data_IF_112333582835
#
_entry.id   IF_112333582835
#
_cell.length_a   1.000
_cell.length_b   1.000
_cell.length_c   1.000
_cell.angle_alpha   90.00
_cell.angle_beta   90.00
_cell.angle_gamma   90.00
#
_symmetry.space_group_name_H-M   'P 1'
#
loop_
_entity.id
_entity.type
_entity.pdbx_description
1 polymer ?
#
# COMPACT_ATOMS: atom_id res chain seq x y z
N UNK A 1 -5.66 20.45 -4.66
CA UNK A 1 -5.85 19.09 -4.64
C UNK A 1 -4.34 18.93 -3.64
N UNK A 2 -4.50 18.15 -2.46
CA UNK A 2 -3.85 18.14 -1.17
C UNK A 2 -1.91 17.41 -2.18
N UNK A 3 -2.90 16.07 -2.42
CA UNK A 3 -1.75 15.42 -3.33
C UNK A 3 -0.78 15.77 -3.98
N UNK A 4 -1.53 16.71 -5.24
CA UNK A 4 -0.57 17.02 -5.98
C UNK A 4 0.32 18.10 -5.90
N UNK A 5 -0.48 19.12 -4.38
CA UNK A 5 0.45 20.40 -4.19
C UNK A 5 1.44 19.82 -3.17
N UNK A 6 1.64 18.32 -2.55
CA UNK A 6 3.07 18.18 -1.60
C UNK A 6 3.44 17.58 -3.10
N UNK A 7 2.97 16.48 -3.86
CA UNK A 7 4.08 15.90 -5.07
C UNK A 7 4.87 17.48 -5.70
N UNK A 8 4.05 18.26 -6.06
CA UNK A 8 4.57 19.41 -7.02
C UNK A 8 5.71 20.18 -6.48
N UNK A 9 5.86 20.11 -4.46
CA UNK A 9 6.24 20.40 -3.76
C UNK A 9 7.84 19.42 -3.66
N UNK A 10 7.82 18.39 -4.16
CA UNK A 10 9.09 17.60 -4.20
C UNK A 10 9.38 16.61 -2.95
N UNK A 11 7.88 16.51 -2.22
CA UNK A 11 7.88 15.53 -1.17
C UNK A 11 8.17 14.35 -2.02
N UNK A 12 9.51 13.75 -0.83
CA UNK A 12 9.61 12.15 -1.27
C UNK A 12 8.57 11.26 -1.09
N UNK A 13 8.05 10.72 -2.74
CA UNK A 13 6.96 9.60 -2.32
C UNK A 13 7.66 8.75 -3.46
N UNK A 14 7.71 7.21 -2.97
CA UNK A 14 7.81 5.73 -3.66
C UNK A 14 6.97 5.71 -4.39
N UNK A 15 5.37 5.70 -3.30
CA UNK A 15 3.66 4.99 -3.96
C UNK A 15 2.76 5.96 -3.08
N UNK A 16 1.97 6.46 -4.37
CA UNK A 16 0.99 6.80 -3.35
C UNK A 16 -0.25 5.49 -3.35
N UNK A 17 -0.40 5.41 -2.35
CA UNK A 17 -1.20 4.09 -1.81
C UNK A 17 -2.97 5.06 -1.28
N UNK A 18 -4.33 4.43 -1.60
CA UNK A 18 -5.32 4.89 -1.14
C UNK A 18 -6.21 3.77 -0.70
N UNK A 19 -7.42 3.65 -0.50
CA UNK A 19 -8.75 2.89 -0.37
C UNK A 19 -9.38 2.76 -1.22
N UNK A 20 -10.76 1.88 -1.71
CA UNK A 20 -11.30 2.00 -2.53
C UNK A 20 -12.51 3.08 -3.28
N UNK A 21 -12.19 3.85 -1.91
CA UNK A 21 -13.03 5.37 -2.36
C UNK A 21 -12.70 6.56 -2.99
N UNK A 22 -11.52 6.31 -2.71
CA UNK A 22 -10.44 7.05 -3.98
C UNK A 22 -9.56 6.33 -5.16
N UNK A 23 -9.71 4.92 -4.86
CA UNK A 23 -9.01 4.33 -6.16
C UNK A 23 -9.72 4.10 -7.36
N UNK A 24 -10.81 4.28 -7.08
CA UNK A 24 -12.30 4.16 -8.64
C UNK A 24 -11.84 5.83 -8.94
N UNK A 25 -11.71 6.91 -8.55
CA UNK A 25 -11.69 8.08 -9.15
C UNK A 25 -9.80 7.83 -10.07
N UNK A 26 -10.86 7.97 -11.69
CA UNK A 26 -10.01 8.08 -12.59
C UNK A 26 -9.29 9.44 -12.75
N UNK A 27 -9.82 10.75 -12.29
CA UNK A 27 -8.98 11.60 -12.08
C UNK A 27 -7.79 11.91 -11.36
N UNK A 28 -7.68 11.37 -10.35
CA UNK A 28 -6.42 10.73 -9.39
C UNK A 28 -5.50 9.77 -9.96
N UNK A 29 -5.80 8.80 -10.91
CA UNK A 29 -4.90 7.53 -11.46
C UNK A 29 -4.24 8.76 -12.37
N UNK A 30 -4.62 9.34 -13.22
CA UNK A 30 -4.52 10.44 -14.60
C UNK A 30 -3.78 11.22 -14.12
N UNK A 31 -3.73 12.19 -12.79
CA UNK A 31 -2.90 13.14 -12.06
C UNK A 31 -1.76 12.90 -11.65
N UNK A 32 -1.69 11.34 -11.08
CA UNK A 32 -0.65 10.71 -10.68
C UNK A 32 0.32 9.87 -11.94
N UNK A 33 -0.37 9.11 -13.09
CA UNK A 33 0.38 9.29 -14.14
C UNK A 33 0.80 10.35 -14.95
N UNK A 34 0.32 11.33 -15.14
CA UNK A 34 0.82 12.41 -15.73
C UNK A 34 2.09 12.69 -15.19
N UNK A 35 2.47 12.62 -13.63
CA UNK A 35 3.60 12.56 -12.85
C UNK A 35 4.28 11.85 -12.69
N UNK A 36 4.40 10.59 -13.83
CA UNK A 36 4.90 9.55 -13.36
C UNK A 36 5.12 8.80 -11.80
N UNK A 37 4.10 9.03 -11.34
CA UNK A 37 3.87 8.96 -9.93
C UNK A 37 3.38 7.64 -9.27
N UNK A 38 4.66 6.81 -9.02
CA UNK A 38 3.91 5.08 -8.46
C UNK A 38 2.83 5.45 -7.83
N UNK A 39 1.68 4.43 -7.77
CA UNK A 39 0.68 4.29 -7.06
C UNK A 39 -0.09 2.85 -7.16
N UNK A 40 -0.68 2.64 -5.90
CA UNK A 40 -0.95 1.36 -5.92
C UNK A 40 -2.78 1.77 -4.70
N UNK A 41 -3.62 2.11 -5.67
CA UNK A 41 -5.11 2.58 -5.34
C UNK A 41 -5.96 0.87 -4.94
N UNK A 42 -6.49 0.69 -3.63
CA UNK A 42 -7.47 -0.25 -3.57
C UNK A 42 -8.80 -0.33 -4.64
N UNK A 43 -9.26 -1.17 -5.16
CA UNK A 43 -10.59 -0.72 -5.85
C UNK A 43 -11.98 -1.87 -5.57
N UNK A 44 -13.05 -1.72 -5.75
CA UNK A 44 -13.80 -2.72 -5.43
C UNK A 44 -14.36 -3.80 -6.51
N UNK A 45 -14.58 -4.72 -6.45
CA UNK A 45 -14.70 -5.79 -6.84
C UNK A 45 -15.14 -5.98 -8.28
N UNK A 46 -16.07 -5.25 -8.13
CA UNK A 46 -16.94 -4.53 -9.25
C UNK A 46 -15.97 -3.12 -10.29
N UNK A 47 -15.16 -3.40 -10.15
CA UNK A 47 -14.16 -1.91 -10.93
C UNK A 47 -14.04 -2.43 -12.20
N UNK A 48 -14.27 -1.46 -13.59
CA UNK A 48 -13.74 -2.09 -14.74
C UNK A 48 -13.12 -1.43 -14.71
N UNK A 49 -11.95 -3.07 -15.61
CA UNK A 49 -10.91 -2.80 -15.73
C UNK A 49 -10.80 -3.74 -17.40
N UNK A 50 -9.61 -2.93 -17.89
CA UNK A 50 -9.47 -3.75 -19.34
C UNK A 50 -8.28 -4.64 -19.43
N UNK A 51 -8.40 -5.79 -19.48
CA UNK A 51 -7.15 -6.85 -19.92
C UNK A 51 -6.43 -6.79 -21.23
N UNK A 52 -5.46 -7.33 -21.42
CA UNK A 52 -4.90 -7.82 -22.21
C UNK A 52 -5.07 -9.51 -23.23
N UNK A 53 -6.03 -9.76 -21.80
CA UNK A 53 -6.52 -11.47 -22.21
C UNK A 53 -7.68 -11.20 -23.03
N UNK A 54 -8.76 -11.79 -23.60
CA UNK A 54 -9.92 -12.27 -24.65
C UNK A 54 -10.56 -11.14 -25.28
N UNK A 55 -9.96 -10.49 -25.97
CA UNK A 55 -10.35 -9.53 -27.15
C UNK A 55 -10.66 -8.02 -26.53
N UNK A 56 -9.89 -7.41 -26.28
CA UNK A 56 -9.44 -6.11 -25.24
C UNK A 56 -11.04 -5.76 -24.44
N UNK A 57 -11.40 -6.76 -23.70
CA UNK A 57 -12.89 -6.77 -23.48
C UNK A 57 -12.74 -6.37 -22.00
N UNK A 58 -13.72 -5.24 -21.04
CA UNK A 58 -13.42 -4.51 -19.76
C UNK A 58 -14.55 -5.81 -19.12
N UNK A 59 -13.83 -5.83 -18.18
CA UNK A 59 -14.15 -7.03 -17.11
C UNK A 59 -14.41 -6.49 -15.87
N UNK A 60 -15.00 -6.81 -14.86
CA UNK A 60 -14.92 -6.72 -13.20
C UNK A 60 -13.94 -7.34 -12.50
N UNK A 61 -12.87 -6.64 -11.89
CA UNK A 61 -12.01 -7.11 -10.67
C UNK A 61 -12.15 -8.75 -10.94
N UNK A 62 -13.22 -8.56 -9.96
CA UNK A 62 -13.65 -10.08 -9.42
C UNK A 62 -13.34 -11.30 -10.61
N UNK A 63 -14.35 -11.06 -11.87
CA UNK A 63 -13.92 -11.56 -12.97
C UNK A 63 -12.83 -11.65 -13.90
N UNK A 64 -11.84 -11.16 -13.38
CA UNK A 64 -10.22 -11.28 -13.81
C UNK A 64 -9.78 -11.91 -13.10
N UNK A 65 -10.11 -11.64 -11.93
CA UNK A 65 -9.07 -12.38 -10.59
C UNK A 65 -9.75 -14.06 -10.87
N UNK A 66 -11.11 -14.56 -10.54
CA UNK A 66 -11.61 -15.76 -11.01
C UNK A 66 -10.72 -16.32 -12.33
N UNK A 67 -11.02 -15.52 -13.10
CA UNK A 67 -10.11 -16.25 -14.21
C UNK A 67 -8.48 -16.72 -14.18
N UNK A 68 -8.03 -16.36 -12.90
CA UNK A 68 -6.39 -16.58 -12.80
C UNK A 68 -6.38 -17.75 -12.72
N UNK A 69 -5.08 -18.98 -13.80
CA UNK A 69 -4.94 -20.36 -13.27
C UNK A 69 -4.65 -20.12 -12.03
N UNK A 70 -4.63 -21.25 -11.03
CA UNK A 70 -3.77 -21.35 -9.76
C UNK A 70 -2.54 -21.63 -9.91
N UNK A 71 -1.45 -21.25 -10.72
CA UNK A 71 -0.33 -21.10 -11.01
C UNK A 71 -0.26 -19.86 -11.20
N UNK A 72 -0.82 -18.58 -11.19
CA UNK A 72 -0.74 -17.44 -11.05
C UNK A 72 -0.45 -16.61 -9.52
N UNK A 73 -0.86 -17.39 -8.86
CA UNK A 73 -0.47 -17.39 -7.52
C UNK A 73 0.43 -17.10 -6.56
N UNK A 74 1.35 -16.31 -6.08
CA UNK A 74 2.32 -16.80 -4.91
C UNK A 74 2.57 -16.27 -3.67
N UNK A 75 2.97 -16.85 -2.95
CA UNK A 75 2.94 -16.63 -1.60
C UNK A 75 4.33 -15.22 -1.19
N UNK A 76 3.29 -14.20 -1.09
CA UNK A 76 4.41 -13.59 -0.60
C UNK A 76 4.04 -12.19 0.94
N UNK A 77 4.90 -11.79 1.31
CA UNK A 77 4.85 -11.11 2.71
C UNK A 77 4.03 -9.66 2.48
N UNK A 78 3.22 -9.41 3.01
CA UNK A 78 2.54 -8.21 3.47
C UNK A 78 2.91 -7.16 4.30
N UNK A 79 4.29 -7.06 4.42
CA UNK A 79 5.09 -6.86 5.60
C UNK A 79 4.72 -6.99 7.30
N UNK A 80 5.58 -7.21 8.38
CA UNK A 80 5.48 -7.17 9.32
C UNK A 80 4.03 -7.42 10.33
N UNK A 81 3.63 -8.52 11.20
CA UNK A 81 2.15 -8.59 11.78
C UNK A 81 3.07 -8.99 13.59
N UNK A 82 1.85 -8.89 14.36
CA UNK A 82 2.28 -9.30 15.82
C UNK A 82 2.55 -10.66 15.82
N UNK A 83 2.54 -11.42 14.91
CA UNK A 83 2.57 -12.56 15.33
C UNK A 83 3.65 -13.33 13.76
N UNK A 84 4.54 -12.41 13.45
CA UNK A 84 5.43 -12.67 12.21
C UNK A 84 5.12 -12.12 11.48
N UNK A 85 5.27 -12.19 10.07
CA UNK A 85 4.82 -12.10 8.47
C UNK A 85 3.66 -12.33 8.01
N UNK A 86 2.84 -10.75 7.69
CA UNK A 86 1.62 -10.93 7.61
C UNK A 86 1.57 -12.04 6.01
N UNK A 87 1.49 -12.95 5.56
CA UNK A 87 1.70 -14.32 4.50
C UNK A 87 -0.05 -14.01 3.86
N UNK A 88 0.21 -13.57 2.46
CA UNK A 88 -1.22 -13.97 1.47
C UNK A 88 -0.58 -14.17 0.22
N UNK A 89 -1.64 -15.02 -0.57
CA UNK A 89 -1.70 -15.37 -1.82
C UNK A 89 -1.89 -14.76 -2.78
N UNK A 90 -0.72 -13.85 -3.58
CA UNK A 90 -0.96 -12.64 -4.33
C UNK A 90 -0.82 -13.11 -5.92
N UNK A 91 -1.51 -12.75 -6.78
CA UNK A 91 -1.56 -12.60 -8.32
C UNK A 91 -1.72 -11.05 -9.39
N UNK A 92 -1.17 -11.14 -10.06
CA UNK A 92 -1.17 -9.97 -10.96
C UNK A 92 -1.57 -10.27 -12.26
N UNK A 93 -2.50 -9.05 -13.07
CA UNK A 93 -1.94 -9.02 -14.10
C UNK A 93 -2.33 -8.00 -14.78
N UNK A 94 -1.71 -7.79 -16.28
CA UNK A 94 -1.02 -6.55 -16.98
C UNK A 94 -2.63 -6.03 -17.23
N UNK A 95 -2.93 -4.92 -16.65
CA UNK A 95 -3.99 -3.85 -17.76
C UNK A 95 -3.74 -3.93 -18.93
N UNK A 96 -4.60 -3.23 -19.88
CA UNK A 96 -4.21 -2.79 -20.71
C UNK A 96 -4.57 -1.17 -20.76
N UNK A 97 -3.53 -0.85 -21.11
CA UNK A 97 -3.67 0.96 -21.13
C UNK A 97 -2.29 1.59 -22.02
N UNK A 98 -2.90 2.70 -23.10
CA UNK A 98 -1.83 3.12 -23.42
C UNK A 98 -0.26 4.10 -22.84
N UNK A 99 0.50 2.99 -22.20
CA UNK A 99 1.61 3.66 -21.70
C UNK A 99 3.39 3.55 -22.81
N UNK A 100 4.53 4.47 -22.29
CA UNK A 100 5.46 4.20 -22.89
C UNK A 100 6.08 3.17 -21.79
N UNK A 101 7.15 2.60 -22.38
CA UNK A 101 8.44 2.08 -21.30
C UNK A 101 8.50 3.40 -20.20
N UNK A 102 9.45 3.81 -19.43
CA UNK A 102 9.52 2.65 -17.97
C UNK A 102 7.94 1.91 -17.45
N UNK A 103 7.26 2.44 -17.75
CA UNK A 103 5.67 2.20 -17.05
C UNK A 103 4.58 1.58 -16.96
N UNK A 104 3.92 0.61 -16.31
CA UNK A 104 2.89 -0.13 -16.78
C UNK A 104 2.02 -0.34 -15.49
N UNK A 105 1.25 -1.24 -15.84
CA UNK A 105 -0.42 -1.24 -15.16
C UNK A 105 -1.17 -2.26 -14.71
N UNK A 106 -1.21 -2.88 -13.77
CA UNK A 106 -1.34 -4.02 -13.05
C UNK A 106 -2.53 -4.16 -12.67
N UNK A 107 -3.98 -5.04 -12.23
CA UNK A 107 -4.46 -5.60 -11.17
C UNK A 107 -3.90 -6.46 -10.68
N UNK A 108 -3.31 -5.89 -9.28
CA UNK A 108 -2.99 -6.43 -7.78
C UNK A 108 -3.99 -7.12 -7.03
N UNK A 109 -4.16 -8.43 -6.62
CA UNK A 109 -4.99 -9.54 -6.15
C UNK A 109 -4.18 -10.27 -5.02
N UNK A 110 -4.96 -10.00 -3.79
CA UNK A 110 -4.48 -10.48 -2.83
C UNK A 110 -6.00 -11.60 -2.19
N UNK A 111 -5.34 -12.62 -2.10
CA UNK A 111 -6.01 -13.32 -1.33
C UNK A 111 -5.76 -14.17 -0.08
N UNK A 112 -6.81 -14.45 0.89
CA UNK A 112 -6.38 -14.52 1.98
C UNK A 112 -5.75 -15.93 2.31
N UNK A 113 -5.44 -16.96 2.95
CA UNK A 113 -5.03 -17.96 3.06
C UNK A 113 -5.93 -18.90 3.99
N UNK A 114 -6.48 -18.39 4.90
CA UNK A 114 -7.69 -19.44 5.43
C UNK A 114 -8.77 -19.14 4.85
N UNK A 115 -9.37 -18.35 4.07
CA UNK A 115 -10.55 -18.05 3.51
C UNK A 115 -10.26 -17.26 1.80
N UNK A 116 -10.23 -18.05 0.61
CA UNK A 116 -10.21 -18.10 -0.38
C UNK A 116 -10.82 -16.93 -1.09
N UNK A 117 -12.47 -16.93 -0.33
CA UNK A 117 -13.33 -15.84 -0.95
C UNK A 117 -12.99 -14.80 -0.41
N UNK A 118 -12.34 -14.07 0.88
CA UNK A 118 -11.36 -13.12 1.04
C UNK A 118 -10.37 -12.43 0.26
N UNK A 119 -10.99 -11.65 -0.91
CA UNK A 119 -9.97 -10.78 -1.78
C UNK A 119 -10.10 -9.50 -1.81
N UNK A 120 -8.79 -9.05 -1.97
CA UNK A 120 -8.45 -7.32 -1.96
C UNK A 120 -7.98 -7.04 -3.42
N UNK A 121 -8.62 -6.21 -3.77
CA UNK A 121 -7.82 -5.46 -5.61
C UNK A 121 -7.46 -4.40 -5.75
N UNK A 122 -6.50 -4.01 -6.07
CA UNK A 122 -5.75 -2.79 -6.22
C UNK A 122 -5.64 -2.47 -7.78
N UNK A 123 -5.54 -1.58 -8.39
CA UNK A 123 -4.87 -0.97 -9.54
C UNK A 123 -3.32 -0.20 -9.04
N UNK A 124 -2.27 -0.95 -9.73
CA UNK A 124 -1.03 -0.54 -9.61
C UNK A 124 -0.57 0.56 -10.86
N UNK A 125 0.15 1.32 -10.48
CA UNK A 125 0.91 1.67 -12.03
C UNK A 125 2.37 2.36 -11.14
N UNK A 126 3.21 1.65 -12.17
CA UNK A 126 4.52 1.25 -11.13
C UNK A 126 5.65 1.03 -12.74
N UNK A 127 6.95 0.95 -12.02
CA UNK A 127 7.76 0.77 -13.06
C UNK A 127 7.55 -1.03 -13.67
N UNK A 128 7.85 -1.24 -15.51
CA UNK A 128 7.38 -2.80 -15.54
C UNK A 128 8.12 -3.42 -15.07
N UNK A 129 9.73 -3.26 -14.24
CA UNK A 129 10.28 -4.53 -13.45
C UNK A 129 10.04 -4.42 -12.01
N UNK A 130 8.96 -3.89 -11.78
CA UNK A 130 8.33 -3.97 -10.09
C UNK A 130 8.12 -5.41 -10.02
N UNK A 131 8.53 -6.16 -8.97
CA UNK A 131 8.44 -7.24 -8.84
C UNK A 131 7.30 -7.92 -7.97
N UNK A 132 6.23 -8.74 -7.89
CA UNK A 132 5.10 -9.48 -7.29
C UNK A 132 5.54 -9.35 -5.99
N UNK A 133 6.86 -9.31 -5.33
CA UNK A 133 7.36 -8.94 -3.82
C UNK A 133 6.86 -8.19 -3.70
N UNK A 134 7.84 -7.36 -4.06
CA UNK A 134 7.65 -5.84 -3.87
C UNK A 134 6.16 -5.05 -4.02
N UNK A 135 5.18 -5.25 -4.77
CA UNK A 135 3.76 -4.78 -4.72
C UNK A 135 3.35 -5.49 -3.50
N UNK A 136 3.78 -6.64 -3.36
CA UNK A 136 2.85 -7.20 -1.72
C UNK A 136 3.46 -6.78 -0.36
N UNK A 137 4.69 -5.78 -0.52
CA UNK A 137 5.15 -5.49 0.45
C UNK A 137 4.56 -3.57 0.37
N UNK A 138 4.34 -3.15 -0.88
CA UNK A 138 4.13 -1.73 -0.10
C UNK A 138 2.38 -1.85 -0.25
N UNK A 139 1.69 -3.06 -0.74
CA UNK A 139 0.73 -3.14 -0.45
C UNK A 139 0.35 -3.50 1.00
N UNK A 140 1.15 -4.32 1.82
CA UNK A 140 0.98 -4.28 3.31
C UNK A 140 1.47 -2.87 4.23
N UNK A 141 2.19 -1.86 3.48
CA UNK A 141 2.24 -0.47 4.20
C UNK A 141 0.86 0.49 4.46
N UNK A 142 -0.21 -0.30 3.84
CA UNK A 142 -1.96 0.20 3.76
C UNK A 142 -1.98 0.21 5.44
N UNK A 143 -1.69 -0.82 5.85
CA UNK A 143 -1.69 -1.25 7.37
C UNK A 143 -1.46 -0.23 8.42
N UNK A 144 -0.09 0.42 7.98
CA UNK A 144 0.65 1.07 8.55
C UNK A 144 -0.24 2.67 8.25
N UNK A 145 -0.67 3.11 8.17
CA UNK A 145 -1.53 4.21 7.36
C UNK A 145 -2.49 4.07 8.35
N UNK A 146 -3.76 2.60 8.89
CA UNK A 146 -4.72 2.82 9.47
C UNK A 146 -3.77 2.32 11.23
N UNK A 147 -2.91 1.93 11.11
CA UNK A 147 -1.95 1.98 12.31
C UNK A 147 -1.69 3.78 12.75
N UNK A 148 -1.26 3.86 11.97
CA UNK A 148 -0.87 5.55 12.16
C UNK A 148 -2.15 6.49 12.66
N UNK A 149 -3.09 6.43 11.61
CA UNK A 149 -4.71 7.43 12.62
C UNK A 149 -5.40 6.68 13.66
N UNK A 150 -4.94 5.33 14.18
CA UNK A 150 -5.21 4.74 15.41
C UNK A 150 -5.04 5.74 16.30
N UNK A 151 -2.98 5.49 16.12
CA UNK A 151 -2.00 6.34 17.19
C UNK A 151 -2.42 7.50 17.35
N UNK A 152 -2.90 8.10 16.52
CA UNK A 152 -3.40 9.73 15.87
C UNK A 152 -4.37 10.17 16.62
N UNK A 153 -5.63 9.41 16.72
CA UNK A 153 -6.95 9.10 17.86
C UNK A 153 -6.29 9.16 18.93
N UNK A 154 -5.89 7.72 19.20
CA UNK A 154 -5.72 7.35 21.06
C UNK A 154 -5.08 7.73 21.59
N UNK A 155 -3.62 8.37 20.92
CA UNK A 155 -2.40 9.01 21.88
C UNK A 155 -2.47 10.44 21.50
N UNK A 156 -2.41 11.10 20.75
CA UNK A 156 -2.69 12.44 19.98
C UNK A 156 -3.74 13.08 20.25
N UNK A 157 -4.95 12.80 20.30
CA UNK A 157 -6.47 13.15 20.56
C UNK A 157 -6.92 14.10 18.88
N UNK A 158 -6.73 13.29 18.28
CA UNK A 158 -6.90 13.52 17.07
C UNK A 158 -9.02 13.67 16.16
N UNK A 159 -9.53 12.90 17.41
CA UNK A 159 -10.85 12.89 17.23
C UNK A 159 -11.52 13.80 18.95
N UNK A 160 -10.53 14.23 19.30
CA UNK A 160 -10.94 14.80 20.84
C UNK A 160 -11.02 16.12 20.72
N UNK A 161 -10.96 16.69 19.44
CA UNK A 161 -11.25 18.30 19.06
C UNK A 161 -12.80 18.83 19.34
N UNK A 162 -13.00 19.68 20.20
CA UNK A 162 -13.80 20.17 20.84
C UNK A 162 -14.40 21.59 19.97
N UNK A 163 -13.69 22.32 19.30
CA UNK A 163 -13.60 23.54 18.62
C UNK A 163 -14.64 23.51 17.62
N UNK A 164 -15.13 24.97 17.40
CA UNK A 164 -16.78 25.17 16.71
C UNK A 164 -16.37 26.48 15.96
N UNK A 165 -14.94 26.90 16.20
CA UNK A 165 -14.15 27.33 14.59
C UNK A 165 -13.71 26.99 13.69
N UNK A 166 -13.66 27.15 12.44
CA UNK A 166 -12.73 26.67 11.57
C UNK A 166 -10.96 26.71 12.09
N UNK A 167 -10.76 28.03 12.60
CA UNK A 167 -9.18 28.05 13.15
C UNK A 167 -8.70 27.27 13.89
N UNK A 168 -9.80 27.25 15.32
CA UNK A 168 -9.22 26.30 15.72
C UNK A 168 -9.41 24.60 15.73
N UNK A 169 -10.33 23.97 15.18
CA UNK A 169 -10.21 23.04 14.30
C UNK A 169 -9.28 23.26 13.64
N UNK A 170 -8.52 23.81 12.67
CA UNK A 170 -7.44 23.27 11.53
C UNK A 170 -5.76 23.63 12.62
N UNK A 171 -6.17 24.70 13.68
CA UNK A 171 -5.10 24.33 14.76
C UNK A 171 -4.91 22.97 15.12
N UNK A 172 -5.75 22.61 15.59
CA UNK A 172 -5.71 21.55 16.41
C UNK A 172 -5.41 20.13 15.71
N UNK A 173 -6.07 19.75 14.30
CA UNK A 173 -5.46 18.92 13.58
C UNK A 173 -4.36 19.43 13.18
N UNK A 174 -3.71 20.59 13.15
CA UNK A 174 -2.21 20.55 12.40
C UNK A 174 -1.26 20.13 13.45
N UNK A 175 -1.43 20.48 14.65
CA UNK A 175 -0.81 19.92 15.88
C UNK A 175 -0.96 18.53 16.14
N UNK A 176 -1.55 17.76 15.90
CA UNK A 176 -1.96 16.21 15.88
C UNK A 176 -1.18 15.72 14.79
N UNK A 177 -1.22 15.87 13.56
CA UNK A 177 -0.90 15.89 12.42
C UNK A 177 0.81 16.17 12.33
N UNK A 178 1.49 17.46 13.23
CA UNK A 178 2.93 17.38 13.18
C UNK A 178 3.41 16.63 14.61
N UNK A 179 2.77 16.47 15.47
CA UNK A 179 3.24 15.35 16.53
C UNK A 179 2.83 13.90 16.51
N UNK A 180 2.08 13.74 15.33
CA UNK A 180 2.02 11.96 14.66
C UNK A 180 3.40 11.91 13.77
N UNK A 181 3.74 13.17 13.00
CA UNK A 181 4.70 12.98 12.23
C UNK A 181 6.04 12.71 12.95
N UNK A 182 6.41 13.37 14.03
CA UNK A 182 7.32 13.85 14.98
C UNK A 182 7.36 11.78 15.85
N UNK A 183 6.47 11.35 15.86
CA UNK A 183 6.37 10.07 16.60
C UNK A 183 6.85 9.22 15.53
N UNK A 184 6.21 8.69 14.26
CA UNK A 184 6.44 8.36 13.54
C UNK A 184 8.50 8.60 12.88
N UNK A 185 8.68 9.54 12.95
CA UNK A 185 10.14 9.44 12.35
C UNK A 185 10.94 9.02 13.56
N UNK A 186 10.79 9.36 14.99
CA UNK A 186 11.42 8.84 16.06
C UNK A 186 11.17 7.66 16.12
N UNK A 187 10.35 6.82 16.24
CA UNK A 187 9.58 5.25 16.13
C UNK A 187 10.40 4.44 14.60
N UNK A 188 10.74 5.32 13.64
CA UNK A 188 11.46 4.63 12.56
C UNK A 188 12.95 4.81 12.42
N UNK A 189 13.36 5.89 13.40
CA UNK A 189 14.97 6.41 14.05
C UNK A 189 15.21 4.83 15.12
N UNK A 190 14.47 4.94 16.06
CA UNK A 190 14.38 3.42 17.18
C UNK A 190 14.73 2.25 16.40
N UNK A 191 13.66 1.55 15.02
CA UNK A 191 13.84 0.62 14.53
C UNK A 191 15.18 0.56 13.72
N UNK A 192 15.74 1.42 13.09
CA UNK A 192 16.83 1.36 12.39
C UNK A 192 18.01 1.80 13.54
N UNK A 193 17.79 2.07 14.44
CA UNK A 193 19.15 2.14 15.82
C UNK A 193 18.97 0.57 16.41
N UNK A 194 17.58 -0.29 16.84
CA UNK A 194 17.63 -1.40 16.82
C UNK A 194 18.28 -2.74 16.06
N UNK A 195 18.22 -2.72 14.75
CA UNK A 195 18.30 -3.08 13.63
C UNK A 195 19.88 -3.43 12.94
N UNK A 196 20.71 -1.61 14.01
CA UNK A 196 21.88 -2.06 13.55
C UNK A 196 22.94 -2.24 14.80
N UNK A 197 22.65 -2.86 15.76
CA UNK A 197 23.02 -3.98 16.72
C UNK A 197 23.48 -5.05 16.62
N UNK A 198 24.83 -5.69 16.94
CA UNK A 198 24.76 -6.93 16.31
C UNK A 198 24.05 -7.79 18.32
N UNK A 199 23.02 -8.83 17.62
CA UNK A 199 22.60 -9.65 18.25
C UNK A 199 23.70 -10.67 19.51
N UNK A 200 23.68 -9.70 20.82
CA UNK A 200 24.71 -10.04 21.59
C UNK A 200 23.90 -11.16 22.61
N UNK A 201 22.83 -11.36 21.95
CA UNK A 201 21.84 -12.58 22.97
C UNK A 201 21.89 -13.69 23.06
N UNK A 202 22.19 -14.05 21.30
CA UNK A 202 21.66 -15.30 21.26
C UNK A 202 23.21 -16.15 21.27
N UNK A 203 22.92 -17.19 22.15
CA UNK A 203 24.25 -18.51 21.94
C UNK A 203 24.38 -18.75 20.83
N UNK A 204 25.51 -19.09 19.95
CA UNK A 204 25.89 -19.40 19.15
C UNK A 204 25.56 -20.88 18.72
N UNK A 205 25.01 -21.25 17.35
CA UNK A 205 24.90 -22.44 17.69
C UNK A 205 25.97 -23.54 17.84
N UNK A 206 26.12 -24.49 18.21
CA UNK A 206 26.93 -25.31 18.83
C UNK A 206 27.14 -25.97 17.67
N UNK A 207 28.17 -25.89 17.08
CA UNK A 207 29.01 -27.11 15.93
C UNK A 207 28.82 -28.06 16.08
N UNK A 208 27.90 -28.95 16.08
CA UNK A 208 28.19 -30.99 16.15
C UNK A 208 29.25 -31.20 15.12
N UNK A 209 30.56 -31.55 15.55
CA UNK A 209 31.50 -31.96 15.12
C UNK A 209 31.30 -33.64 14.78
N UNK A 210 31.46 -33.79 13.39
CA UNK A 210 30.47 -35.65 13.19
C UNK A 210 31.83 -36.59 14.02
#
# INVERSE_FOLDING_TARGET
DMIATGLDAGLPCAFVLADALYGSDKRLRVMLEGREQPYMLAVRSNERLMTTEGSCATRDAAEIAAALPSSAWHRHAAGEGAKGPRLYDWARVRLLRLQQPPWDHWLLVRRSRRDASDQAYYVVFAPMETTLAELAGVAGLRWTIETCFGTAKEELGLDHCEARSWDGWHRHMTLCMAALAFLARLRAELVRGAAGKPNETSPGAVAVAA
#
